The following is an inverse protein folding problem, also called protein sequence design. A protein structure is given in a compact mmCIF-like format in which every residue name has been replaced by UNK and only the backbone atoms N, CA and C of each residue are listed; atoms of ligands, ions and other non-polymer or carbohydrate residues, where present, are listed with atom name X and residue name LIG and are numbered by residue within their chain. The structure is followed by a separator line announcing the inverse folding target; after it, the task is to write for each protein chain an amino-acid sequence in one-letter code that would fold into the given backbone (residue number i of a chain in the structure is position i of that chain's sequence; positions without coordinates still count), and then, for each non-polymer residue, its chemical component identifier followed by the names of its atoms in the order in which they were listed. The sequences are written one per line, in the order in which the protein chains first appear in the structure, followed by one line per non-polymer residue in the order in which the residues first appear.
data_IF_891717591535
#
_entry.id   IF_891717591535
#
_cell.length_a   1.000
_cell.length_b   1.000
_cell.length_c   1.000
_cell.angle_alpha   90.00
_cell.angle_beta   90.00
_cell.angle_gamma   90.00
#
_symmetry.space_group_name_H-M   'P 1'
#
loop_
_entity.id
_entity.type
_entity.pdbx_description
1 polymer ?
#
# COMPACT_ATOMS: atom_id res chain seq x y z
N UNK A 1 22.27 -6.73 0.75
CA UNK A 1 21.16 -7.02 -0.33
C UNK A 1 19.69 -6.05 -0.26
N UNK A 2 19.40 -5.44 -0.75
CA UNK A 2 18.70 -4.22 -0.96
C UNK A 2 17.05 -5.17 -0.33
N UNK A 3 16.63 -5.20 0.99
CA UNK A 3 15.57 -6.00 1.04
C UNK A 3 14.12 -5.98 0.07
N UNK A 4 14.03 -4.75 -0.29
CA UNK A 4 13.05 -4.45 -0.74
C UNK A 4 12.19 -4.66 -2.16
N UNK A 5 13.29 -5.83 -2.49
CA UNK A 5 12.45 -6.25 -3.97
C UNK A 5 12.33 -8.03 -3.47
N UNK A 6 11.95 -8.29 -2.42
CA UNK A 6 11.78 -9.54 -2.08
C UNK A 6 10.51 -9.87 -1.35
N UNK A 7 9.90 -8.22 -0.78
CA UNK A 7 8.64 -7.95 -0.22
C UNK A 7 7.59 -8.09 -1.14
N UNK A 8 8.00 -6.92 -2.03
CA UNK A 8 6.42 -7.16 -2.93
C UNK A 8 6.64 -8.70 -3.82
N UNK A 9 7.58 -9.30 -4.24
CA UNK A 9 7.40 -10.56 -4.89
C UNK A 9 6.62 -11.70 -4.26
N UNK A 10 6.95 -11.31 -3.00
CA UNK A 10 6.48 -12.42 -1.94
C UNK A 10 4.79 -11.78 -1.44
N UNK A 11 4.45 -11.03 -1.62
CA UNK A 11 3.03 -10.22 -1.86
C UNK A 11 1.93 -10.53 -3.00
N UNK A 12 2.78 -10.41 -4.14
CA UNK A 12 2.45 -10.66 -5.00
C UNK A 12 1.84 -12.50 -5.04
N UNK A 13 3.32 -13.30 -5.31
CA UNK A 13 3.18 -14.79 -5.41
C UNK A 13 2.65 -15.34 -4.07
N UNK A 14 2.10 -15.06 -3.19
CA UNK A 14 1.31 -15.34 -2.35
C UNK A 14 0.51 -14.87 -1.60
N UNK A 15 0.17 -13.50 -1.85
CA UNK A 15 -1.38 -12.95 -1.11
C UNK A 15 -2.34 -12.90 -2.63
N UNK A 16 -1.86 -12.38 -3.80
CA UNK A 16 -2.65 -11.88 -4.90
C UNK A 16 -3.46 -13.31 -5.77
N UNK A 17 -2.64 -14.82 -5.44
CA UNK A 17 -3.35 -15.89 -6.12
C UNK A 17 -4.72 -16.12 -5.85
N UNK A 18 -5.25 -15.62 -4.87
CA UNK A 18 -6.54 -16.05 -4.62
C UNK A 18 -7.46 -15.33 -4.92
N UNK A 19 -7.61 -14.42 -6.16
CA UNK A 19 -8.44 -13.94 -7.16
C UNK A 19 -9.51 -13.22 -6.87
N UNK A 20 -10.04 -13.19 -5.87
CA UNK A 20 -11.49 -12.73 -5.67
C UNK A 20 -11.75 -11.17 -5.45
N UNK A 21 -10.45 -10.72 -5.07
CA UNK A 21 -10.59 -9.41 -4.89
C UNK A 21 -10.62 -7.88 -6.03
N UNK A 22 -10.92 -8.39 -7.17
CA UNK A 22 -10.94 -7.84 -8.26
C UNK A 22 -9.07 -7.35 -8.70
N UNK A 23 -8.42 -8.44 -8.44
CA UNK A 23 -6.68 -7.38 -8.23
C UNK A 23 -6.46 -7.94 -9.84
N UNK A 24 -5.62 -6.33 -10.19
CA UNK A 24 -4.97 -6.58 -11.48
C UNK A 24 -3.82 -5.73 -10.98
N UNK A 25 -2.24 -6.38 -11.88
CA UNK A 25 -0.83 -5.08 -12.18
C UNK A 25 -1.27 -3.74 -12.41
N UNK A 26 -0.72 -2.88 -12.39
CA UNK A 26 -0.86 -1.93 -13.10
C UNK A 26 0.23 -1.69 -14.60
N UNK A 27 -0.27 -1.24 -15.23
CA UNK A 27 0.79 -1.55 -16.70
C UNK A 27 1.84 -0.14 -16.19
N UNK A 28 2.71 -0.49 -17.52
CA UNK A 28 3.98 0.59 -17.43
C UNK A 28 3.12 2.48 -17.40
N UNK A 29 2.13 2.55 -18.22
CA UNK A 29 1.75 3.66 -18.09
C UNK A 29 0.76 4.10 -16.85
N UNK A 30 0.18 3.67 -16.27
CA UNK A 30 -0.47 3.42 -15.11
C UNK A 30 0.89 3.81 -13.87
N UNK A 31 1.93 3.00 -14.09
CA UNK A 31 3.06 2.49 -12.79
C UNK A 31 3.75 3.98 -12.78
N UNK A 32 3.25 4.45 -11.53
CA UNK A 32 4.19 5.86 -11.07
C UNK A 32 5.63 5.52 -10.62
N UNK A 33 6.21 3.97 -10.18
CA UNK A 33 7.01 3.51 -9.58
C UNK A 33 7.48 2.35 -9.94
N UNK A 34 8.51 2.24 -10.92
CA UNK A 34 9.09 0.67 -10.98
C UNK A 34 8.69 -1.06 -10.65
N UNK A 35 7.25 -1.37 -11.05
CA UNK A 35 6.47 -2.44 -10.44
C UNK A 35 6.24 -2.31 -9.37
N UNK A 36 5.69 -1.94 -8.62
CA UNK A 36 4.61 -1.72 -7.19
C UNK A 36 3.61 -1.47 -7.35
N UNK A 37 2.74 -0.98 -8.23
CA UNK A 37 1.57 -0.46 -8.32
C UNK A 37 1.15 -1.73 -8.68
N UNK A 38 -0.22 -1.33 -8.17
CA UNK A 38 -1.50 -2.29 -8.12
C UNK A 38 -3.07 -2.00 -8.02
N UNK A 39 -3.55 -2.90 -8.66
CA UNK A 39 -5.48 -2.64 -8.70
C UNK A 39 -5.73 -3.48 -7.50
N UNK A 40 -6.44 -3.58 -6.93
CA UNK A 40 -7.47 -4.17 -6.19
C UNK A 40 -8.51 -3.48 -5.62
N UNK A 41 -10.30 -3.91 -5.21
CA UNK A 41 -11.23 -3.32 -5.01
C UNK A 41 -11.35 -1.96 -5.58
N UNK A 42 -11.33 -1.66 -6.75
CA UNK A 42 -11.61 -0.42 -7.44
C UNK A 42 -10.71 0.52 -7.03
N UNK A 43 -9.78 0.45 -5.82
CA UNK A 43 -8.52 1.01 -5.74
C UNK A 43 -6.93 0.75 -5.80
N UNK A 44 -6.33 2.04 -5.99
CA UNK A 44 -5.06 2.11 -6.49
C UNK A 44 -4.01 1.73 -5.38
N UNK A 45 -3.26 0.58 -5.61
CA UNK A 45 -2.70 0.75 -4.51
C UNK A 45 -1.10 0.52 -4.82
N UNK A 46 0.27 1.57 -3.93
CA UNK A 46 1.51 1.17 -3.69
C UNK A 46 2.31 0.49 -2.66
N UNK A 47 2.91 -0.21 -3.15
CA UNK A 47 3.31 -1.04 -2.00
C UNK A 47 4.77 -0.56 -1.80
N UNK A 48 5.31 -0.47 -0.27
CA UNK A 48 6.03 -0.46 0.33
C UNK A 48 7.31 -0.63 1.17
N UNK A 49 8.26 -1.05 1.15
CA UNK A 49 8.92 -1.39 2.78
C UNK A 49 9.22 -0.57 3.75
N UNK A 50 9.27 0.79 2.82
CA UNK A 50 9.67 2.27 3.42
C UNK A 50 8.65 2.85 3.57
N UNK A 51 7.63 3.29 4.78
CA UNK A 51 6.92 4.06 5.17
C UNK A 51 7.07 5.53 5.18
N UNK A 52 8.32 5.60 5.45
CA UNK A 52 9.09 6.87 6.56
C UNK A 52 10.24 7.82 5.63
N UNK A 53 10.47 7.37 4.28
CA UNK A 53 10.83 7.44 3.91
C UNK A 53 10.92 8.09 2.49
N UNK A 54 10.12 8.77 1.96
CA UNK A 54 10.30 9.47 0.21
C UNK A 54 9.59 10.72 0.77
N UNK A 55 10.46 11.63 0.41
CA UNK A 55 9.85 13.29 0.38
C UNK A 55 8.83 13.65 -0.71
N UNK A 56 7.98 14.46 -0.16
CA UNK A 56 7.20 15.05 -1.12
C UNK A 56 5.84 14.11 -1.19
N UNK A 57 5.44 12.95 -0.32
CA UNK A 57 4.33 12.54 -0.47
C UNK A 57 3.40 13.73 0.88
N UNK A 58 2.38 14.03 0.48
CA UNK A 58 1.43 14.66 1.59
C UNK A 58 0.79 13.60 2.47
N UNK A 59 1.84 13.30 2.92
CA UNK A 59 1.23 11.62 4.13
C UNK A 59 0.47 12.25 5.37
N UNK A 60 -0.89 12.66 5.06
CA UNK A 60 -1.60 12.93 6.14
C UNK A 60 -2.24 11.21 6.63
N UNK A 61 -2.31 10.83 7.71
CA UNK A 61 -2.99 9.70 8.25
C UNK A 61 -2.19 8.59 7.90
N UNK A 62 -1.68 7.95 8.70
CA UNK A 62 -0.89 6.72 9.15
C UNK A 62 -2.23 5.83 9.67
N UNK A 63 -2.53 5.13 9.15
CA UNK A 63 -3.93 3.85 9.99
C UNK A 63 -2.71 2.93 9.96
N UNK A 64 -2.93 2.00 11.28
CA UNK A 64 -1.80 1.07 11.42
C UNK A 64 -2.98 0.19 11.52
N UNK A 65 -2.30 -1.28 11.60
CA UNK A 65 -3.21 -2.37 11.51
C UNK A 65 -2.17 -3.30 11.81
N UNK A 66 -1.92 -3.65 13.01
CA UNK A 66 -0.72 -4.69 13.72
C UNK A 66 -1.09 -6.24 13.39
N UNK A 67 -0.03 -6.79 13.06
CA UNK A 67 -0.25 -8.41 12.67
C UNK A 67 0.56 -8.49 13.85
N UNK A 68 0.38 -10.42 13.85
CA UNK A 68 1.60 -10.87 14.65
C UNK A 68 3.14 -11.09 14.32
N UNK A 69 3.03 -10.93 13.17
CA UNK A 69 4.49 -10.61 12.16
C UNK A 69 4.98 -9.46 12.14
N UNK A 70 4.30 -8.39 11.93
CA UNK A 70 4.64 -7.61 11.37
C UNK A 70 3.40 -6.35 11.82
N UNK A 71 3.15 -4.61 10.91
CA UNK A 71 2.61 -3.40 10.62
C UNK A 71 2.29 -3.43 9.70
N UNK A 72 1.19 -3.31 8.73
CA UNK A 72 0.66 -2.81 8.11
C UNK A 72 0.11 -1.06 7.90
N UNK A 73 1.01 0.04 7.42
CA UNK A 73 0.39 1.03 7.53
C UNK A 73 -0.20 1.72 6.04
N UNK A 74 -0.84 2.29 6.54
CA UNK A 74 -2.11 2.83 5.51
C UNK A 74 -1.57 4.00 5.21
N UNK A 75 -1.74 5.23 4.09
CA UNK A 75 -1.79 6.27 3.47
C UNK A 75 -2.38 6.69 2.38
N UNK A 76 -1.86 7.55 2.19
CA UNK A 76 -2.62 8.43 0.89
C UNK A 76 -1.16 9.09 0.03
N UNK A 77 -1.38 8.96 -0.75
CA UNK A 77 0.11 9.22 -2.03
C UNK A 77 -0.94 10.39 -3.38
N UNK A 78 -0.58 11.99 -3.48
CA UNK A 78 -1.29 12.25 -4.85
C UNK A 78 -0.12 13.05 -5.32
N UNK A 79 0.67 12.43 -5.25
CA UNK A 79 2.01 12.64 -6.19
C UNK A 79 3.15 12.18 -5.51
N UNK A 80 4.33 12.20 -6.73
CA UNK A 80 5.82 12.41 -6.45
C UNK A 80 6.57 13.58 -6.62
N UNK A 81 7.93 13.02 -6.51
CA UNK A 81 8.77 14.34 -6.84
C UNK A 81 8.70 14.64 -8.38
N UNK A 82 8.35 14.70 -9.15
CA UNK A 82 7.99 14.61 -10.60
C UNK A 82 6.89 15.53 -10.94
N UNK A 83 5.23 14.76 -10.44
CA UNK A 83 3.84 15.21 -10.64
C UNK A 83 3.13 15.04 -9.74
N UNK A 84 2.12 15.81 -9.38
CA UNK A 84 1.01 15.41 -9.17
C UNK A 84 -0.30 14.17 -9.66
N UNK A 85 -0.80 13.40 -8.67
CA UNK A 85 -1.48 12.25 -9.41
C UNK A 85 -3.02 13.30 -10.26
N UNK A 86 -3.46 12.30 -10.87
CA UNK A 86 -4.88 12.71 -10.80
C UNK A 86 -5.67 12.12 -10.14
N UNK A 87 -5.51 11.23 -9.29
CA UNK A 87 -6.37 10.67 -8.34
C UNK A 87 -5.19 10.19 -7.65
N UNK A 88 -5.72 10.23 -5.87
CA UNK A 88 -4.93 9.62 -4.80
C UNK A 88 -4.62 8.26 -4.74
N UNK A 89 -3.00 7.67 -4.47
CA UNK A 89 -2.57 6.11 -4.61
C UNK A 89 -2.84 5.90 -3.12
N UNK A 90 -3.37 4.68 -2.98
CA UNK A 90 -3.21 4.15 -1.89
C UNK A 90 -1.64 3.61 -1.24
N UNK A 91 -1.38 4.00 -0.34
CA UNK A 91 0.23 3.64 -0.01
C UNK A 91 -0.19 2.69 1.16
N UNK A 92 0.66 1.66 0.66
CA UNK A 92 0.53 0.00 1.56
C UNK A 92 2.18 -0.19 2.14
N UNK A 93 1.91 0.41 3.23
CA UNK A 93 3.61 0.30 3.79
C UNK A 93 3.43 -0.85 4.84
N UNK A 94 4.30 -2.27 4.56
CA UNK A 94 4.55 -3.48 5.03
C UNK A 94 5.75 -2.84 6.23
N UNK A 95 5.82 -3.03 7.49
CA UNK A 95 7.23 -3.03 8.34
C UNK A 95 6.92 -4.88 9.06
N UNK A 96 7.65 -5.14 8.31
CA UNK A 96 8.50 -6.71 9.07
C UNK A 96 9.68 -6.60 9.98
N UNK A 97 9.62 -7.58 10.91
CA UNK A 97 10.99 -7.39 11.90
C UNK A 97 12.55 -8.36 11.16
N UNK A 98 11.87 -9.44 10.01
CA UNK A 98 12.80 -10.09 9.59
C UNK A 98 12.33 -10.72 8.38
N UNK A 99 13.45 -11.53 7.28
CA UNK A 99 12.47 -11.95 6.24
C UNK A 99 11.69 -13.19 6.63
N UNK A 100 12.10 -14.29 7.54
CA UNK A 100 11.51 -14.76 7.85
C UNK A 100 9.99 -14.64 8.58
N UNK A 101 10.17 -13.72 8.92
CA UNK A 101 8.44 -12.79 9.72
C UNK A 101 7.60 -12.49 8.28
N UNK A 102 8.21 -12.12 7.13
CA UNK A 102 7.84 -11.49 5.85
C UNK A 102 6.84 -12.10 5.22
N UNK A 103 7.24 -13.47 5.41
CA UNK A 103 6.35 -14.64 4.56
C UNK A 103 5.35 -15.03 5.25
N UNK A 104 5.28 -14.92 6.68
CA UNK A 104 4.32 -14.91 7.49
C UNK A 104 2.93 -13.93 7.84
N UNK A 105 3.87 -12.78 7.42
CA UNK A 105 2.90 -10.98 7.82
C UNK A 105 2.85 -10.76 6.24
N UNK A 106 2.70 -11.42 5.03
CA UNK A 106 1.99 -11.56 4.29
C UNK A 106 0.82 -12.55 3.73
N UNK A 107 1.51 -13.60 4.26
CA UNK A 107 0.16 -14.42 4.68
C UNK A 107 -0.96 -13.93 5.72
N UNK A 108 -0.94 -13.75 6.76
CA UNK A 108 -1.40 -13.19 8.15
C UNK A 108 -2.30 -11.12 7.14
N UNK A 109 -1.71 -11.16 6.20
CA UNK A 109 -2.54 -9.79 5.14
C UNK A 109 -3.78 -10.42 4.67
N UNK A 110 -3.53 -11.50 4.03
CA UNK A 110 -4.41 -12.24 4.02
C UNK A 110 -5.89 -12.26 4.49
N UNK A 111 -5.42 -12.58 5.44
CA UNK A 111 -6.70 -12.91 6.61
C UNK A 111 -8.01 -11.74 7.10
N UNK A 112 -6.86 -10.43 6.74
CA UNK A 112 -7.42 -8.77 7.23
C UNK A 112 -7.68 -8.11 6.36
N UNK A 113 -7.69 -8.64 4.91
CA UNK A 113 -8.04 -7.86 3.49
C UNK A 113 -8.58 -6.81 3.24
N UNK A 114 -10.14 -7.50 4.15
CA UNK A 114 -11.29 -6.99 3.96
C UNK A 114 -11.37 -5.69 4.76
N UNK A 115 -10.72 -5.74 6.01
CA UNK A 115 -10.56 -4.45 7.04
C UNK A 115 -9.01 -3.53 6.39
N UNK A 116 -7.77 -3.64 5.59
CA UNK A 116 -7.45 -3.36 4.64
C UNK A 116 -8.21 -2.28 3.78
N UNK A 117 -9.10 -3.07 3.18
CA UNK A 117 -9.84 -2.44 1.63
C UNK A 117 -10.65 -1.72 2.37
N UNK A 118 -11.42 -1.76 3.54
CA UNK A 118 -12.24 -0.67 3.81
C UNK A 118 -11.72 0.46 4.59
N UNK A 119 -10.57 0.11 5.13
CA UNK A 119 -10.01 1.69 5.71
C UNK A 119 -8.98 2.09 4.89
N UNK A 120 -8.54 1.63 3.56
CA UNK A 120 -8.35 2.54 2.69
C UNK A 120 -9.64 3.04 1.82
N UNK A 121 -10.12 2.33 1.36
CA UNK A 121 -11.87 2.94 0.69
C UNK A 121 -11.94 4.36 2.15
N UNK A 122 -11.98 4.04 3.14
CA UNK A 122 -12.77 5.19 3.92
C UNK A 122 -11.51 6.33 3.85
N UNK A 123 -10.37 5.95 3.74
CA UNK A 123 -9.07 7.02 3.42
C UNK A 123 -9.50 7.94 1.94
N UNK A 124 -9.71 7.20 1.06
CA UNK A 124 -9.77 7.76 -0.40
C UNK A 124 -11.77 8.97 0.14
N UNK A 125 -12.41 8.54 -0.08
CA UNK A 125 -13.67 8.65 -0.03
C UNK A 125 -13.43 9.76 1.53
N UNK A 126 -12.98 10.38 2.50
CA UNK A 126 -13.24 10.99 3.33
C UNK A 126 -11.41 11.99 2.61
N UNK A 127 -11.08 12.04 1.72
CA UNK A 127 -9.76 12.84 1.17
C UNK A 127 -10.17 14.21 1.38
N UNK A 128 -10.95 14.89 1.15
CA UNK A 128 -11.38 15.96 0.76
C UNK A 128 -11.62 16.83 2.11
N UNK A 129 -11.70 16.22 3.46
CA UNK A 129 -12.10 16.55 4.28
C UNK A 129 -11.13 16.48 5.17
N UNK A 130 -10.08 15.47 4.62
CA UNK A 130 -8.76 15.27 5.80
C UNK A 130 -7.87 16.23 5.00
N UNK A 131 -7.80 16.83 3.54
CA UNK A 131 -7.11 18.21 2.84
C UNK A 131 -7.44 19.55 3.54
N UNK A 132 -8.95 19.23 3.69
CA UNK A 132 -9.39 20.75 4.53
C UNK A 132 -9.23 20.95 6.20
N UNK A 133 -8.77 20.23 6.78
CA UNK A 133 -8.90 20.47 7.91
C UNK A 133 -7.62 20.31 8.51
N UNK A 134 -6.32 20.59 7.80
CA UNK A 134 -4.70 20.39 7.79
C UNK A 134 -4.34 21.58 7.36
N UNK A 135 -5.69 22.91 6.62
CA UNK A 135 -4.85 24.11 6.22
C UNK A 135 -5.18 25.15 7.43
#
# INVERSE_FOLDING_TARGET
MKSGKNLEKLFFERFMPNKSFGYRPANEEEDFKEGTDFFCDGLRFDLTEDFDGKDHINEKFQEEIVLPYGIVKLGLRTGNNKSCFAEPVVVLGIIVYSYDTAVKAVDCLSQCWEQISNKAFDLVCNFEDYVSSAA
#
